data_IF_855213453310
#
_entry.id   IF_855213453310
#
_cell.length_a   1.000
_cell.length_b   1.000
_cell.length_c   1.000
_cell.angle_alpha   90.00
_cell.angle_beta   90.00
_cell.angle_gamma   90.00
#
_symmetry.space_group_name_H-M   'P 1'
#
loop_
_entity.id
_entity.type
_entity.pdbx_description
1 polymer ?
#
# COMPACT_ATOMS: atom_id res chain seq x y z
N UNK A 1 1.22 -38.94 -34.79
CA UNK A 1 -0.03 -38.20 -34.00
C UNK A 1 0.43 -38.30 -32.42
N UNK A 2 1.62 -39.08 -31.94
CA UNK A 2 1.85 -39.07 -30.75
C UNK A 2 2.73 -37.59 -30.24
N UNK A 3 3.57 -37.19 -31.14
CA UNK A 3 5.03 -36.44 -30.95
C UNK A 3 4.11 -34.94 -31.06
N UNK A 4 3.17 -34.43 -31.67
CA UNK A 4 2.87 -33.11 -31.61
C UNK A 4 1.28 -33.23 -30.28
N UNK A 5 1.20 -34.66 -30.18
CA UNK A 5 0.36 -34.00 -28.80
C UNK A 5 1.10 -34.22 -27.32
N UNK A 6 2.39 -34.69 -27.02
CA UNK A 6 3.38 -34.25 -26.23
C UNK A 6 3.47 -32.60 -26.62
N UNK A 7 3.82 -32.58 -27.64
CA UNK A 7 4.35 -31.14 -28.08
C UNK A 7 2.99 -29.61 -27.47
N UNK A 8 1.75 -30.33 -27.56
CA UNK A 8 1.16 -29.49 -27.00
C UNK A 8 0.60 -29.83 -25.65
N UNK A 9 0.93 -30.94 -25.06
CA UNK A 9 1.09 -31.12 -22.85
C UNK A 9 2.27 -30.25 -22.73
N UNK A 10 3.15 -30.65 -23.44
CA UNK A 10 4.23 -29.49 -22.95
C UNK A 10 3.88 -27.83 -22.98
N UNK A 11 3.56 -27.32 -24.11
CA UNK A 11 2.96 -26.20 -24.09
C UNK A 11 2.41 -25.71 -23.31
N UNK A 12 0.97 -26.34 -23.14
CA UNK A 12 0.09 -26.31 -21.49
C UNK A 12 0.71 -26.17 -20.48
N UNK A 13 1.83 -26.85 -19.89
CA UNK A 13 2.23 -26.93 -18.93
C UNK A 13 2.99 -25.88 -18.82
N UNK A 14 3.69 -25.40 -19.47
CA UNK A 14 4.85 -24.26 -19.96
C UNK A 14 3.51 -22.53 -19.54
N UNK A 15 2.75 -22.50 -20.27
CA UNK A 15 1.52 -21.47 -19.49
C UNK A 15 0.96 -21.70 -18.66
N UNK A 16 0.63 -22.90 -18.05
CA UNK A 16 0.22 -23.16 -16.67
C UNK A 16 1.91 -22.62 -15.45
N UNK A 17 2.73 -22.88 -15.96
CA UNK A 17 4.17 -22.61 -14.77
C UNK A 17 4.24 -21.27 -14.85
N UNK A 18 4.12 -20.16 -16.05
CA UNK A 18 3.66 -18.96 -16.09
C UNK A 18 2.68 -18.20 -15.15
N UNK A 19 1.71 -18.66 -14.99
CA UNK A 19 0.65 -18.23 -13.59
C UNK A 19 0.96 -18.17 -12.50
N UNK A 20 2.43 -18.19 -12.30
CA UNK A 20 3.07 -18.66 -10.87
C UNK A 20 2.83 -16.53 -10.12
N UNK A 21 1.77 -17.11 -9.11
CA UNK A 21 1.64 -15.95 -8.29
C UNK A 21 2.65 -14.98 -8.39
N UNK A 22 2.33 -14.01 -8.31
CA UNK A 22 2.72 -12.53 -8.23
C UNK A 22 2.70 -12.20 -6.26
N UNK A 23 3.41 -13.11 -5.71
CA UNK A 23 3.11 -12.97 -4.24
C UNK A 23 3.33 -11.56 -3.72
N UNK A 24 1.70 -10.61 -3.72
CA UNK A 24 2.48 -9.29 -3.28
C UNK A 24 2.76 -9.56 -1.75
N UNK A 25 3.68 -8.09 -2.00
CA UNK A 25 4.32 -7.66 -1.08
C UNK A 25 3.28 -7.03 0.26
N UNK A 26 3.01 -7.94 0.97
CA UNK A 26 2.19 -7.24 2.15
C UNK A 26 2.95 -6.86 3.93
N UNK A 27 4.65 -6.95 3.43
CA UNK A 27 4.74 -6.66 4.63
C UNK A 27 4.79 -4.56 4.64
N UNK A 28 4.59 -4.37 5.69
CA UNK A 28 4.66 -2.86 6.04
C UNK A 28 5.80 -2.31 6.10
N UNK A 29 5.70 -0.95 5.59
CA UNK A 29 7.44 -0.03 5.58
C UNK A 29 7.10 1.21 5.63
N UNK A 30 8.28 1.52 5.91
CA UNK A 30 7.94 2.94 6.01
C UNK A 30 7.15 4.15 4.86
N UNK A 31 6.90 5.01 4.37
CA UNK A 31 6.46 5.62 3.54
C UNK A 31 5.97 7.12 4.08
N UNK A 32 6.41 7.76 2.89
CA UNK A 32 6.16 8.97 3.36
C UNK A 32 5.11 9.84 2.33
N UNK A 33 4.04 10.33 2.87
CA UNK A 33 3.12 10.39 2.20
C UNK A 33 2.77 11.95 2.08
N UNK A 34 2.77 12.77 1.16
CA UNK A 34 2.39 14.18 0.83
C UNK A 34 0.66 14.23 0.70
N UNK A 35 0.30 15.29 1.57
CA UNK A 35 -0.91 15.72 1.61
C UNK A 35 -1.34 17.45 1.92
N UNK A 36 -2.53 18.16 1.01
CA UNK A 36 -2.78 19.17 1.48
C UNK A 36 -3.70 19.21 2.75
N UNK A 37 -2.77 20.16 3.74
CA UNK A 37 -2.97 20.24 4.88
C UNK A 37 -4.43 21.47 4.72
N UNK A 38 -5.46 20.95 5.49
CA UNK A 38 -6.64 22.44 5.28
C UNK A 38 -5.71 23.24 6.41
N UNK A 39 -6.16 24.66 6.19
CA UNK A 39 -5.82 25.68 6.68
C UNK A 39 -6.44 25.84 8.26
N UNK A 40 -7.41 25.47 8.69
CA UNK A 40 -8.35 25.73 9.59
C UNK A 40 -7.80 24.71 10.68
N UNK A 41 -7.40 23.76 10.95
CA UNK A 41 -6.81 22.50 11.45
C UNK A 41 -5.08 22.41 11.81
N UNK A 42 -5.41 22.35 12.94
CA UNK A 42 -3.66 21.60 13.10
C UNK A 42 -3.21 20.50 12.38
N UNK A 43 -1.93 20.43 11.48
CA UNK A 43 -1.69 19.78 10.54
C UNK A 43 -1.87 18.00 11.31
N UNK A 44 -1.07 17.95 12.22
CA UNK A 44 -0.68 16.79 13.34
C UNK A 44 -2.55 15.87 13.06
N UNK A 45 -3.67 16.47 13.53
CA UNK A 45 -4.53 15.98 13.86
C UNK A 45 -5.70 15.85 12.24
N UNK A 46 -5.24 16.49 10.98
CA UNK A 46 -5.87 16.22 10.01
C UNK A 46 -4.70 14.72 9.84
N UNK A 47 -3.75 14.31 10.10
CA UNK A 47 -2.82 13.30 9.60
C UNK A 47 -3.35 12.24 9.87
N UNK A 48 -3.44 12.57 11.77
CA UNK A 48 -3.97 11.01 12.13
C UNK A 48 -5.06 11.00 11.54
N UNK A 49 -6.23 11.97 11.41
CA UNK A 49 -7.69 11.17 11.00
C UNK A 49 -7.61 10.78 9.41
N UNK A 50 -6.85 11.16 8.72
CA UNK A 50 -6.75 10.54 7.14
C UNK A 50 -6.08 9.05 7.44
N UNK A 51 -4.99 8.59 8.61
CA UNK A 51 -4.56 7.58 9.03
C UNK A 51 -5.48 6.54 9.12
N UNK A 52 -6.08 6.91 10.38
CA UNK A 52 -7.60 6.27 10.45
C UNK A 52 -8.43 5.93 9.65
N UNK A 53 -8.60 6.98 8.98
CA UNK A 53 -9.73 6.14 7.98
C UNK A 53 -9.19 4.84 7.24
N UNK A 54 -7.84 4.42 6.77
CA UNK A 54 -7.37 3.23 6.36
C UNK A 54 -7.32 2.26 7.46
N UNK A 55 -6.40 2.89 8.95
CA UNK A 55 -5.89 1.71 9.98
C UNK A 55 -7.25 1.38 10.53
N UNK A 56 -7.86 2.47 10.62
CA UNK A 56 -9.68 1.81 11.33
C UNK A 56 -9.67 2.59 12.99
N UNK A 57 -9.02 2.62 13.31
CA UNK A 57 -9.03 3.71 14.44
C UNK A 57 -7.34 5.02 14.98
N UNK A 58 -8.01 5.70 15.44
CA UNK A 58 -7.30 6.55 15.80
C UNK A 58 -5.75 6.36 16.41
N UNK A 59 -5.89 4.99 17.60
CA UNK A 59 -5.16 4.13 18.16
C UNK A 59 -4.25 3.36 17.66
N UNK A 60 -4.60 3.29 16.45
CA UNK A 60 -4.17 2.38 15.65
C UNK A 60 -2.76 3.32 14.25
N UNK A 61 -3.39 4.80 14.24
CA UNK A 61 -2.97 6.02 13.30
C UNK A 61 -1.91 6.47 14.24
N UNK A 62 -1.75 6.66 15.74
CA UNK A 62 -1.02 7.20 16.32
C UNK A 62 0.18 6.09 16.27
N UNK A 63 0.06 4.43 16.75
CA UNK A 63 0.77 3.70 16.62
C UNK A 63 1.58 3.45 15.10
N UNK A 64 1.21 3.73 14.08
CA UNK A 64 2.27 4.02 12.84
C UNK A 64 2.46 4.69 12.56
N UNK A 65 1.82 5.79 12.49
CA UNK A 65 2.43 7.24 12.59
C UNK A 65 3.87 7.06 13.02
N UNK A 66 4.83 7.84 12.73
CA UNK A 66 6.60 8.00 13.03
C UNK A 66 6.90 9.51 13.04
N UNK A 67 5.97 10.35 11.98
CA UNK A 67 6.73 12.07 12.03
C UNK A 67 5.44 12.58 11.52
N UNK A 68 4.96 13.65 11.86
CA UNK A 68 4.21 14.69 10.87
C UNK A 68 4.61 15.97 10.83
N UNK A 69 5.24 16.19 9.47
CA UNK A 69 6.05 17.11 8.85
C UNK A 69 4.79 18.36 9.06
N UNK A 70 5.25 19.55 9.42
CA UNK A 70 4.60 20.61 9.61
C UNK A 70 5.44 21.80 9.28
N UNK A 71 6.38 21.72 8.50
CA UNK A 71 7.09 23.03 8.04
C UNK A 71 8.04 22.91 6.89
N UNK A 72 8.61 21.77 6.06
CA UNK A 72 9.33 21.60 5.34
C UNK A 72 8.68 21.10 4.46
N UNK A 73 7.82 20.23 4.50
CA UNK A 73 6.33 19.92 3.30
C UNK A 73 5.37 19.28 4.52
N UNK A 74 4.22 19.55 3.47
CA UNK A 74 3.24 18.85 4.24
C UNK A 74 3.01 17.28 4.41
N UNK A 75 2.47 16.92 5.05
CA UNK A 75 2.10 15.68 4.78
C UNK A 75 3.00 14.64 6.38
N UNK A 76 3.23 13.07 6.41
CA UNK A 76 3.64 12.51 7.29
C UNK A 76 4.18 10.92 6.51
N UNK A 77 4.94 10.57 8.05
CA UNK A 77 5.54 9.38 7.37
C UNK A 77 5.01 7.98 8.73
N UNK A 78 4.96 7.17 7.77
CA UNK A 78 4.36 5.87 8.24
C UNK A 78 4.11 4.65 8.07
N UNK A 79 4.29 3.86 8.82
CA UNK A 79 4.48 2.23 8.32
C UNK A 79 3.09 1.61 8.24
N UNK A 80 3.02 1.63 6.78
CA UNK A 80 1.99 1.25 5.74
C UNK A 80 2.19 -0.63 4.74
N UNK A 81 1.41 -1.37 4.89
CA UNK A 81 1.38 -2.14 3.64
C UNK A 81 0.99 -1.30 2.38
N UNK A 82 1.42 -2.23 1.10
CA UNK A 82 0.93 -1.28 -0.07
C UNK A 82 -0.39 -1.43 -0.33
N UNK A 83 -1.54 -1.87 0.12
CA UNK A 83 -2.88 -2.09 0.44
C UNK A 83 -3.23 -1.00 0.96
N UNK A 84 -2.82 -0.76 1.85
CA UNK A 84 -2.83 0.81 2.65
C UNK A 84 -2.46 1.96 1.90
N UNK A 85 -1.34 1.70 1.59
CA UNK A 85 -1.00 2.85 0.42
C UNK A 85 -1.68 3.16 -0.76
N UNK A 86 -2.29 2.38 -1.24
CA UNK A 86 -3.20 2.22 -2.16
C UNK A 86 -5.03 2.90 -1.63
N UNK A 87 -5.44 2.76 -0.74
CA UNK A 87 -6.36 2.80 -0.09
C UNK A 87 -5.93 4.82 0.49
N UNK A 88 -5.05 4.73 0.83
CA UNK A 88 -5.09 6.13 1.04
C UNK A 88 -4.74 7.15 -0.13
N UNK A 89 -4.31 6.39 -1.71
CA UNK A 89 -4.40 7.29 -2.73
C UNK A 89 -5.59 7.86 -3.49
N UNK A 90 -6.81 7.07 -2.67
CA UNK A 90 -8.08 7.76 -2.86
C UNK A 90 -8.76 8.70 -2.08
N UNK A 91 -8.40 9.18 -0.77
CA UNK A 91 -8.62 10.20 0.06
C UNK A 91 -7.51 11.13 -0.48
#
# INVERSE_FOLDING_TARGET
MKKTQIICSILLVFSFVAATISIADSQAKVYIVHTENPEDQEPEEFHIKILASVLGSEDAAKEALIYSYKHAASGFSAKLTPEQVSELKSK
#
